data_IF_439879628032
#
_entry.id   IF_439879628032
#
_cell.length_a   1.000
_cell.length_b   1.000
_cell.length_c   1.000
_cell.angle_alpha   90.00
_cell.angle_beta   90.00
_cell.angle_gamma   90.00
#
_symmetry.space_group_name_H-M   'P 1'
#
loop_
_entity.id
_entity.type
_entity.pdbx_description
1 polymer ?
#
# COMPACT_ATOMS: atom_id res chain seq x y z
N UNK A 1 -14.99 -20.84 -4.60
CA UNK A 1 -14.18 -19.99 -4.69
C UNK A 1 -14.24 -18.44 -5.05
N UNK A 2 -15.19 -17.65 -4.90
CA UNK A 2 -16.23 -16.72 -5.80
C UNK A 2 -15.32 -15.60 -5.94
N UNK A 3 -14.29 -15.50 -5.34
CA UNK A 3 -13.44 -14.41 -5.39
C UNK A 3 -12.14 -14.56 -6.27
N UNK A 4 -11.96 -15.72 -6.60
CA UNK A 4 -11.29 -16.30 -7.88
C UNK A 4 -11.64 -16.45 -8.94
N UNK A 5 -12.55 -16.19 -9.37
CA UNK A 5 -13.43 -15.87 -10.16
C UNK A 5 -12.93 -14.83 -10.87
N UNK A 6 -12.04 -14.97 -12.16
CA UNK A 6 -11.53 -13.71 -12.94
C UNK A 6 -11.79 -12.16 -12.73
N UNK A 7 -12.61 -12.07 -13.27
CA UNK A 7 -13.64 -10.78 -13.26
C UNK A 7 -13.90 -10.20 -12.36
N UNK A 8 -14.37 -11.32 -11.11
CA UNK A 8 -14.40 -10.72 -9.66
C UNK A 8 -12.78 -9.93 -9.20
N UNK A 9 -12.11 -10.96 -9.29
CA UNK A 9 -10.57 -10.75 -9.22
C UNK A 9 -10.11 -9.39 -9.13
N UNK A 10 -10.31 -9.07 -10.48
CA UNK A 10 -9.94 -7.71 -11.23
C UNK A 10 -10.55 -6.85 -10.73
N UNK A 11 -11.79 -6.71 -10.16
CA UNK A 11 -12.98 -5.13 -9.71
C UNK A 11 -11.91 -5.25 -7.87
N UNK A 12 -11.81 -6.37 -7.49
CA UNK A 12 -10.97 -6.35 -6.10
C UNK A 12 -9.59 -5.60 -6.38
N UNK A 13 -8.66 -6.56 -6.98
CA UNK A 13 -7.57 -5.39 -7.67
C UNK A 13 -7.74 -4.41 -7.96
N UNK A 14 -7.91 -4.11 -9.14
CA UNK A 14 -8.24 -2.63 -9.34
C UNK A 14 -9.29 -1.53 -8.34
N UNK A 15 -9.92 -1.64 -7.17
CA UNK A 15 -10.41 -1.68 -6.40
C UNK A 15 -9.38 -0.74 -4.88
N UNK A 16 -8.59 -1.91 -4.95
CA UNK A 16 -7.30 -2.06 -4.07
C UNK A 16 -6.23 -0.64 -4.60
N UNK A 17 -6.29 -0.94 -5.62
CA UNK A 17 -5.05 -0.15 -6.17
C UNK A 17 -5.47 1.73 -6.74
N UNK A 18 -7.03 2.07 -6.62
CA UNK A 18 -7.77 2.88 -6.29
C UNK A 18 -7.20 3.39 -5.19
N UNK A 19 -8.01 3.43 -4.16
CA UNK A 19 -7.71 3.03 -2.24
C UNK A 19 -6.34 3.29 -2.51
N UNK A 20 -5.12 2.53 -3.07
CA UNK A 20 -3.86 3.12 -2.71
C UNK A 20 -3.08 4.25 -2.89
N UNK A 21 -3.77 4.69 -3.96
CA UNK A 21 -3.67 5.77 -5.00
C UNK A 21 -3.86 7.22 -4.07
N UNK A 22 -5.17 7.11 -3.70
CA UNK A 22 -5.68 8.09 -2.91
C UNK A 22 -6.20 7.85 -1.47
N UNK A 23 -4.96 8.52 -0.79
CA UNK A 23 -5.78 8.32 0.51
C UNK A 23 -5.82 10.07 1.55
N UNK A 24 -6.20 9.80 2.40
CA UNK A 24 -6.89 11.00 3.15
C UNK A 24 -5.67 11.88 3.93
N UNK A 25 -4.95 10.85 4.56
CA UNK A 25 -3.88 11.48 5.28
C UNK A 25 -2.37 11.73 4.35
N UNK A 26 -2.92 11.94 2.75
CA UNK A 26 -1.67 12.29 1.99
C UNK A 26 -1.63 13.81 2.16
N UNK A 27 -0.11 14.54 2.19
CA UNK A 27 0.98 14.01 2.01
C UNK A 27 1.48 13.25 3.14
N UNK A 28 1.45 13.59 4.43
CA UNK A 28 1.94 12.75 5.53
C UNK A 28 2.14 11.56 5.71
N UNK A 29 1.35 10.32 4.97
CA UNK A 29 1.42 9.01 4.95
C UNK A 29 2.53 9.10 4.02
N UNK A 30 2.50 9.40 2.69
CA UNK A 30 3.73 9.80 1.55
C UNK A 30 4.92 9.76 1.72
N UNK A 31 4.87 10.70 2.85
CA UNK A 31 6.50 11.60 3.33
C UNK A 31 7.34 10.46 4.27
N UNK A 32 6.38 9.63 5.08
CA UNK A 32 6.83 8.83 5.68
C UNK A 32 7.74 7.66 5.52
N UNK A 33 9.46 8.01 6.23
CA UNK A 33 10.20 7.36 5.46
C UNK A 33 11.13 6.28 7.00
N UNK A 34 10.83 5.47 7.34
CA UNK A 34 11.68 4.78 8.61
C UNK A 34 12.76 5.39 8.43
N UNK A 35 13.37 5.39 9.53
CA UNK A 35 15.33 6.36 9.93
C UNK A 35 15.42 5.25 11.22
N UNK A 36 16.65 4.68 10.93
CA UNK A 36 17.41 4.38 13.02
C UNK A 36 17.27 5.55 14.07
N UNK A 37 17.01 4.86 15.18
CA UNK A 37 16.79 3.54 15.27
C UNK A 37 15.44 2.23 15.03
N UNK A 38 14.53 2.71 14.31
CA UNK A 38 13.45 2.15 14.18
C UNK A 38 13.36 0.84 14.03
N UNK A 39 12.80 -0.39 14.77
CA UNK A 39 12.52 -1.20 14.14
C UNK A 39 11.35 -1.82 13.67
N UNK A 40 10.26 -0.99 13.49
CA UNK A 40 9.64 -1.00 12.46
C UNK A 40 9.53 -0.32 11.30
N UNK A 41 10.47 -0.78 9.60
CA UNK A 41 10.58 -0.03 8.97
C UNK A 41 9.37 -0.16 7.47
N UNK A 42 7.69 0.16 8.21
CA UNK A 42 6.83 0.48 7.55
C UNK A 42 7.02 1.73 7.23
N UNK A 43 6.96 1.94 5.53
CA UNK A 43 7.23 3.40 4.41
C UNK A 43 5.63 4.16 4.66
N UNK A 44 5.21 4.44 3.90
CA UNK A 44 3.76 5.22 3.29
C UNK A 44 2.82 3.90 3.37
N UNK A 45 3.02 3.13 4.87
CA UNK A 45 2.06 2.59 5.35
C UNK A 45 1.54 2.66 6.44
N UNK A 46 0.13 3.19 7.05
CA UNK A 46 -0.25 2.72 8.15
C UNK A 46 -1.64 2.27 8.29
N UNK A 47 -2.38 2.15 9.47
CA UNK A 47 -3.27 1.27 9.64
C UNK A 47 -4.70 1.56 8.87
N UNK A 48 -4.71 2.66 8.17
CA UNK A 48 -5.65 3.05 6.64
C UNK A 48 -5.99 2.39 5.74
N UNK A 49 -4.42 2.63 5.30
CA UNK A 49 -4.12 2.69 3.69
C UNK A 49 -3.68 1.13 3.06
N UNK A 50 -3.00 0.34 4.24
CA UNK A 50 -2.05 -1.00 3.21
C UNK A 50 -2.17 -1.95 4.04
N UNK A 51 -2.01 -2.17 5.81
CA UNK A 51 -2.07 -2.38 6.65
C UNK A 51 -3.12 -3.57 6.85
N UNK A 52 -2.72 -4.87 6.79
CA UNK A 52 -3.34 -6.28 6.93
C UNK A 52 -3.55 -6.81 8.84
N UNK A 53 -4.63 -7.30 9.01
CA UNK A 53 -4.40 -8.20 10.03
C UNK A 53 -2.73 -9.18 10.55
N UNK A 54 -2.35 -8.77 11.57
CA UNK A 54 -1.19 -9.39 11.97
C UNK A 54 -1.01 -10.62 11.48
N UNK A 55 -1.87 -12.01 12.22
CA UNK A 55 -1.93 -12.94 10.98
C UNK A 55 -1.91 -12.82 10.12
N UNK A 56 -2.28 -12.23 8.61
CA UNK A 56 -2.10 -12.41 7.70
C UNK A 56 -0.83 -11.81 6.79
N UNK A 57 -0.31 -11.50 7.55
CA UNK A 57 1.32 -10.56 6.97
C UNK A 57 2.92 -11.21 7.92
N UNK A 58 2.88 -12.65 7.03
CA UNK A 58 4.38 -13.11 7.65
C UNK A 58 5.29 -12.53 7.90
N UNK A 59 4.86 -11.07 7.79
CA UNK A 59 6.76 -10.26 8.20
C UNK A 59 5.92 -9.32 9.01
N UNK A 60 4.62 -9.58 9.90
CA UNK A 60 3.71 -8.53 10.73
C UNK A 60 3.81 -6.83 10.48
N UNK A 61 3.05 -6.84 9.06
CA UNK A 61 3.38 -5.50 8.57
C UNK A 61 4.31 -4.46 8.03
N UNK A 62 5.98 -5.23 8.59
CA UNK A 62 7.43 -4.16 8.88
C UNK A 62 8.00 -3.80 7.48
N UNK A 63 7.24 -4.39 6.69
CA UNK A 63 8.23 -3.98 4.82
C UNK A 63 7.31 -2.80 4.20
N UNK A 64 5.77 -2.80 4.75
CA UNK A 64 5.12 -2.50 3.59
C UNK A 64 4.94 -0.71 3.29
N UNK A 65 5.16 -0.47 1.74
CA UNK A 65 5.11 0.78 1.86
C UNK A 65 4.15 0.89 0.08
N UNK A 66 3.00 1.67 0.15
CA UNK A 66 2.16 1.71 -0.91
C UNK A 66 3.30 2.47 -2.58
N UNK A 67 4.34 3.09 -1.91
CA UNK A 67 5.34 3.87 -2.91
C UNK A 67 6.11 2.58 -4.00
N UNK A 68 5.85 1.51 -3.65
CA UNK A 68 6.21 0.42 -4.33
C UNK A 68 5.19 -0.05 -5.36
N UNK A 69 3.80 -0.13 -4.66
CA UNK A 69 2.69 -0.10 -5.97
C UNK A 69 2.29 0.77 -6.75
N UNK A 70 2.62 2.04 -6.67
CA UNK A 70 2.39 3.22 -7.25
C UNK A 70 3.19 4.18 -7.41
N UNK A 71 3.30 4.93 -8.18
CA UNK A 71 3.74 6.27 -8.35
C UNK A 71 3.25 7.25 -7.74
N UNK A 72 3.66 7.50 -6.61
CA UNK A 72 2.94 8.40 -5.98
C UNK A 72 3.64 9.79 -5.92
N UNK A 73 3.36 11.05 -5.63
CA UNK A 73 3.97 12.43 -5.18
C UNK A 73 5.53 12.24 -4.38
N UNK A 74 6.51 12.40 -5.05
CA UNK A 74 8.00 12.17 -4.85
C UNK A 74 8.31 11.06 -4.92
N UNK A 75 8.21 9.96 -5.54
CA UNK A 75 8.20 8.68 -5.74
C UNK A 75 8.10 8.17 -7.07
N UNK A 76 9.07 7.38 -7.48
CA UNK A 76 8.88 6.65 -8.93
C UNK A 76 9.18 5.23 -8.75
N UNK A 77 8.93 4.56 -7.70
CA UNK A 77 9.10 3.17 -7.49
C UNK A 77 7.87 1.99 -7.77
N UNK A 78 7.46 2.89 -8.20
CA UNK A 78 5.82 2.16 -8.16
C UNK A 78 6.00 0.75 -9.54
N UNK A 79 4.94 -0.08 -9.19
CA UNK A 79 5.04 -1.21 -10.51
C UNK A 79 3.74 -0.90 -10.93
N UNK A 80 2.56 -0.29 -10.37
CA UNK A 80 1.47 0.34 -11.52
C UNK A 80 1.53 1.80 -11.25
N UNK A 81 1.43 2.63 -12.47
CA UNK A 81 0.97 3.61 -13.02
C UNK A 81 -0.25 4.30 -11.92
N UNK A 82 -0.32 5.46 -10.81
CA UNK A 82 -1.46 5.45 -10.80
C UNK A 82 -2.17 5.89 -12.10
N UNK A 83 -3.41 5.55 -12.32
CA UNK A 83 -4.57 5.83 -12.65
C UNK A 83 -5.13 7.14 -11.92
N UNK A 84 -5.90 8.09 -12.67
CA UNK A 84 -6.00 9.00 -12.60
C UNK A 84 -7.63 8.88 -11.99
#
# INVERSE_FOLDING_TARGET
MQLSEPQRLQGVVASALSKAARYSSDPICTKRTPQKPEDFLHGAACHCCVMASETSCERANRFLDRRFLLDLPGSTLGFFQATE
#
